data_IF_816047395193
#
_entry.id   IF_816047395193
#
_cell.length_a   1.000
_cell.length_b   1.000
_cell.length_c   1.000
_cell.angle_alpha   90.00
_cell.angle_beta   90.00
_cell.angle_gamma   90.00
#
_symmetry.space_group_name_H-M   'P 1'
#
loop_
_entity.id
_entity.type
_entity.pdbx_description
1 polymer ?
#
# COMPACT_ATOMS: atom_id res chain seq x y z
N UNK A 1 -10.68 -6.91 -14.88
CA UNK A 1 -10.36 -5.70 -14.83
C UNK A 1 -9.46 -5.69 -14.19
N UNK A 2 -8.75 -4.20 -14.67
CA UNK A 2 -7.44 -3.96 -13.61
C UNK A 2 -7.60 -3.50 -11.92
N UNK A 3 -6.76 -4.11 -11.05
CA UNK A 3 -7.15 -3.85 -9.69
C UNK A 3 -6.34 -1.84 -9.21
N UNK A 4 -7.01 -1.54 -9.28
CA UNK A 4 -7.11 -0.22 -8.77
C UNK A 4 -6.55 0.56 -7.15
N UNK A 5 -6.01 1.11 -6.73
CA UNK A 5 -5.75 1.96 -5.71
C UNK A 5 -5.68 3.24 -5.80
N UNK A 6 -6.82 3.35 -4.64
CA UNK A 6 -6.99 5.41 -4.77
C UNK A 6 -6.39 5.37 -2.84
N UNK A 7 -5.98 6.52 -2.92
CA UNK A 7 -5.22 7.00 -1.72
C UNK A 7 -6.80 8.19 -1.30
N UNK A 8 -6.45 9.05 0.01
CA UNK A 8 -7.28 9.94 0.28
C UNK A 8 -7.25 11.04 -0.12
N UNK A 9 -5.69 11.22 -1.08
CA UNK A 9 -5.74 12.97 -1.51
C UNK A 9 -6.45 12.64 -3.01
N UNK A 10 -7.14 11.23 -3.49
CA UNK A 10 -7.76 11.30 -4.37
C UNK A 10 -6.72 10.66 -5.64
N UNK A 11 -5.57 10.26 -5.12
CA UNK A 11 -4.25 9.78 -6.47
C UNK A 11 -5.13 8.26 -6.60
N UNK A 12 -5.05 7.96 -7.62
CA UNK A 12 -5.08 6.33 -7.88
C UNK A 12 -3.94 5.57 -8.93
N UNK A 13 -4.03 4.36 -8.42
CA UNK A 13 -2.06 3.86 -8.99
C UNK A 13 -2.85 2.73 -9.28
N UNK A 14 -3.11 1.97 -10.62
CA UNK A 14 -2.81 0.37 -11.12
C UNK A 14 -2.23 -0.37 -10.22
N UNK A 15 -2.91 -1.51 -9.70
CA UNK A 15 -2.05 -2.67 -8.80
C UNK A 15 -2.12 -3.64 -9.69
N UNK A 16 -0.70 -4.41 -9.58
CA UNK A 16 -0.32 -5.43 -10.38
C UNK A 16 -0.91 -6.15 -9.31
N UNK A 17 -0.21 -6.08 -8.11
CA UNK A 17 -0.89 -7.25 -7.29
C UNK A 17 -1.00 -6.60 -5.91
N UNK A 18 -1.67 -7.57 -4.81
CA UNK A 18 -2.19 -6.76 -3.77
C UNK A 18 -1.82 -7.77 -2.58
N UNK A 19 -1.14 -8.06 -1.49
CA UNK A 19 -1.31 -9.35 -0.45
C UNK A 19 -1.45 -8.90 0.49
N UNK A 20 -2.22 -9.58 1.20
CA UNK A 20 -2.64 -9.47 2.68
C UNK A 20 -1.31 -10.23 3.16
N UNK A 21 -0.92 -9.63 4.92
CA UNK A 21 -0.17 -10.46 5.61
C UNK A 21 0.00 -9.95 6.72
N UNK A 22 0.89 -10.44 7.68
CA UNK A 22 1.04 -9.99 8.88
C UNK A 22 2.35 -9.53 9.36
N UNK A 23 3.22 -8.70 10.31
CA UNK A 23 4.44 -8.40 9.99
C UNK A 23 3.94 -7.64 11.77
N UNK A 24 5.65 -7.80 12.52
CA UNK A 24 5.99 -7.45 13.75
C UNK A 24 6.23 -6.18 13.93
N UNK A 25 5.55 -5.12 14.11
CA UNK A 25 6.05 -3.89 14.23
C UNK A 25 5.94 -3.13 15.27
N UNK A 26 6.90 -2.09 15.84
CA UNK A 26 6.39 -1.50 16.95
C UNK A 26 5.78 -2.19 18.26
N UNK A 27 6.57 -2.92 18.75
CA UNK A 27 5.98 -4.15 19.58
C UNK A 27 4.72 -4.94 19.60
N UNK A 28 4.32 -4.88 18.09
CA UNK A 28 2.41 -5.65 17.96
C UNK A 28 2.68 -5.81 16.91
N UNK A 29 1.94 -7.44 16.96
CA UNK A 29 1.19 -8.02 15.68
C UNK A 29 0.79 -7.46 14.35
N UNK A 30 0.82 -6.60 13.63
CA UNK A 30 -0.28 -5.78 12.68
C UNK A 30 -0.34 -6.57 11.24
N UNK A 31 -1.45 -6.38 10.87
CA UNK A 31 -2.10 -6.54 9.58
C UNK A 31 -1.17 -5.95 8.48
N UNK A 32 -0.87 -6.17 7.80
CA UNK A 32 0.09 -6.15 6.67
C UNK A 32 -0.93 -5.89 4.99
N UNK A 33 -0.48 -5.03 4.49
CA UNK A 33 -0.77 -4.87 2.80
C UNK A 33 0.47 -4.87 1.95
N UNK A 34 0.75 -5.44 1.37
CA UNK A 34 1.71 -5.58 0.05
C UNK A 34 1.32 -4.84 -1.01
N UNK A 35 1.43 -4.11 -1.65
CA UNK A 35 1.13 -3.61 -2.71
C UNK A 35 2.36 -3.93 -3.78
N UNK A 36 1.76 -4.23 -5.30
CA UNK A 36 2.54 -4.46 -6.10
C UNK A 36 2.22 -3.17 -7.07
N UNK A 37 3.56 -2.08 -7.86
CA UNK A 37 3.01 -1.38 -9.01
C UNK A 37 4.11 -1.48 -10.41
N UNK A 38 3.64 -1.61 -11.26
CA UNK A 38 4.40 -1.45 -12.05
C UNK A 38 5.29 0.49 -12.20
N UNK A 39 6.48 0.06 -12.21
CA UNK A 39 7.07 1.13 -12.07
C UNK A 39 6.62 2.47 -13.48
N UNK A 40 6.92 2.45 -14.45
CA UNK A 40 5.84 2.43 -15.56
C UNK A 40 4.72 3.42 -15.33
N UNK A 41 3.67 2.61 -14.25
CA UNK A 41 2.29 3.58 -13.92
C UNK A 41 2.08 3.85 -12.99
N UNK A 42 3.58 4.36 -12.61
CA UNK A 42 3.06 5.19 -11.23
C UNK A 42 4.50 6.39 -11.35
N UNK A 43 4.41 7.34 -10.86
CA UNK A 43 5.46 8.84 -10.04
C UNK A 43 5.91 8.13 -8.87
N UNK A 44 7.20 8.05 -8.92
CA UNK A 44 7.84 7.61 -7.88
C UNK A 44 7.50 9.06 -6.67
N UNK A 45 7.57 10.45 -6.55
CA UNK A 45 7.54 10.70 -5.73
C UNK A 45 5.80 11.18 -5.27
N UNK A 46 4.81 11.00 -5.90
CA UNK A 46 3.54 10.82 -5.90
C UNK A 46 3.46 9.70 -5.17
N UNK A 47 4.07 8.54 -5.68
CA UNK A 47 3.55 7.21 -4.52
C UNK A 47 4.33 7.16 -3.01
N UNK A 48 5.38 7.74 -2.83
CA UNK A 48 6.30 8.37 -2.18
C UNK A 48 5.27 8.83 -1.08
N UNK A 49 4.95 10.37 -1.79
CA UNK A 49 4.09 11.10 -0.39
C UNK A 49 2.98 10.53 0.06
N UNK A 50 2.07 9.61 -1.04
CA UNK A 50 0.73 9.59 -0.49
C UNK A 50 0.99 7.76 0.17
N UNK A 51 1.75 7.36 0.25
CA UNK A 51 2.28 6.10 0.77
C UNK A 51 3.02 6.72 2.42
N UNK A 52 3.23 7.52 2.78
CA UNK A 52 3.62 7.55 4.00
C UNK A 52 2.39 7.41 5.31
N UNK A 53 1.40 7.80 5.04
CA UNK A 53 0.18 8.14 6.30
C UNK A 53 -1.34 8.39 5.34
N UNK A 54 -1.30 7.43 4.70
CA UNK A 54 -2.49 7.70 4.11
C UNK A 54 -4.25 7.25 4.71
N UNK A 55 -3.66 7.02 6.20
CA UNK A 55 -5.04 6.95 6.81
C UNK A 55 -5.95 5.56 6.42
N UNK A 56 -6.39 5.48 5.23
CA UNK A 56 -7.29 5.05 4.44
C UNK A 56 -6.92 4.61 3.07
N UNK A 57 -7.12 3.17 2.55
CA UNK A 57 -6.65 3.26 1.23
C UNK A 57 -8.21 1.96 0.60
N UNK A 58 -8.49 2.51 -0.21
CA UNK A 58 -9.90 2.22 -0.91
C UNK A 58 -9.06 0.89 -2.67
N UNK A 59 -9.19 0.12 -2.16
CA UNK A 59 -8.52 -0.74 -3.16
C UNK A 59 -9.99 -1.67 -4.31
N UNK A 60 -10.11 -1.12 -5.28
CA UNK A 60 -10.81 -1.80 -6.66
C UNK A 60 -10.36 -3.26 -7.39
N UNK A 61 -11.49 -4.16 -6.99
CA UNK A 61 -10.27 -5.37 -7.22
C UNK A 61 -10.67 -5.47 -8.86
N UNK A 62 -11.73 -4.41 -9.45
CA UNK A 62 -12.58 -4.64 -10.75
C UNK A 62 -13.85 -4.95 -10.42
N UNK A 63 -14.48 -5.13 -9.29
CA UNK A 63 -15.88 -5.62 -9.00
C UNK A 63 -16.25 -4.89 -7.82
N UNK A 64 -15.57 -4.74 -6.98
CA UNK A 64 -16.28 -4.09 -5.43
C UNK A 64 -14.49 -3.03 -5.15
N UNK A 65 -15.34 -2.23 -4.80
CA UNK A 65 -14.33 -1.00 -3.99
C UNK A 65 -14.35 -1.56 -2.45
N UNK A 66 -13.59 -1.85 -1.91
CA UNK A 66 -12.53 -2.15 -0.52
C UNK A 66 -12.32 -1.08 -0.03
N UNK A 67 -13.02 -0.56 1.15
CA UNK A 67 -11.77 0.12 2.08
C UNK A 67 -11.45 -0.52 3.36
N UNK A 68 -9.94 -0.33 3.43
CA UNK A 68 -9.34 -0.39 3.91
C UNK A 68 -9.04 0.81 4.72
N UNK A 69 -9.31 0.56 6.17
CA UNK A 69 -9.01 1.92 7.04
C UNK A 69 -7.92 1.47 8.33
N UNK A 70 -7.23 2.64 8.52
CA UNK A 70 -5.86 2.34 9.39
C UNK A 70 -5.05 2.10 9.13
N UNK A 71 -4.70 1.85 7.99
CA UNK A 71 -3.25 1.55 7.16
C UNK A 71 -2.11 2.60 7.15
N UNK A 72 -1.89 3.06 8.45
CA UNK A 72 -0.98 4.19 8.45
C UNK A 72 0.31 4.34 8.48
N UNK A 73 0.73 3.08 9.27
CA UNK A 73 2.24 2.75 9.20
C UNK A 73 2.88 2.74 7.38
N UNK A 74 3.78 3.40 7.01
CA UNK A 74 4.30 2.08 6.28
C UNK A 74 5.55 1.49 6.52
N UNK A 75 5.93 0.31 6.46
CA UNK A 75 6.66 -0.60 6.42
C UNK A 75 7.32 -0.84 5.88
N UNK A 76 7.58 -0.78 4.47
CA UNK A 76 8.64 -0.46 3.70
C UNK A 76 8.09 0.04 2.66
N UNK A 77 9.13 1.02 1.47
CA UNK A 77 8.80 0.98 0.53
C UNK A 77 10.36 0.56 -0.29
N UNK A 78 9.99 -0.42 -1.29
CA UNK A 78 11.33 -0.44 -2.11
C UNK A 78 10.96 -0.35 -3.67
N UNK A 79 12.15 -0.52 -4.71
CA UNK A 79 12.23 -1.08 -5.85
C UNK A 79 12.60 -1.94 -6.27
N UNK A 80 11.81 -3.35 -6.67
CA UNK A 80 12.42 -4.44 -7.00
C UNK A 80 11.98 -4.59 -8.45
N UNK A 81 13.09 -5.91 -9.10
CA UNK A 81 12.99 -6.04 -10.21
C UNK A 81 12.12 -7.58 -10.23
N UNK A 82 11.39 -7.86 -10.88
CA UNK A 82 10.56 -8.73 -10.85
C UNK A 82 10.58 -9.81 -12.63
N UNK A 83 10.85 -10.94 -12.34
CA UNK A 83 10.79 -11.71 -13.45
C UNK A 83 9.99 -11.91 -14.29
N UNK A 84 9.07 -11.51 -15.24
CA UNK A 84 8.08 -11.71 -16.01
C UNK A 84 8.33 -12.76 -16.92
N UNK A 85 9.54 -13.16 -17.37
CA UNK A 85 9.73 -14.62 -18.47
C UNK A 85 11.23 -14.78 -18.10
N UNK A 86 11.16 -16.42 -17.65
CA UNK A 86 12.33 -16.97 -17.61
C UNK A 86 13.09 -17.07 -19.27
N UNK A 87 14.62 -17.11 -19.06
CA UNK A 87 15.65 -17.43 -20.46
C UNK A 87 15.02 -18.61 -21.11
N UNK A 88 15.06 -18.75 -22.34
CA UNK A 88 14.90 -19.56 -23.03
C UNK A 88 16.30 -19.66 -23.92
N UNK A 89 16.69 -21.18 -24.62
CA UNK A 89 17.82 -21.10 -25.71
C UNK A 89 17.85 -19.76 -26.58
N UNK A 90 16.53 -19.38 -26.94
CA UNK A 90 16.28 -18.61 -27.83
C UNK A 90 15.91 -16.89 -27.40
N UNK A 91 15.36 -17.16 -26.28
CA UNK A 91 14.93 -16.01 -25.40
C UNK A 91 16.00 -15.33 -24.66
N UNK A 92 15.86 -14.21 -24.21
CA UNK A 92 16.61 -13.52 -23.07
C UNK A 92 15.33 -13.03 -21.90
N UNK A 93 15.96 -13.23 -20.16
CA UNK A 93 15.29 -13.25 -19.27
C UNK A 93 14.30 -11.89 -19.49
N UNK A 94 13.20 -11.78 -19.61
CA UNK A 94 12.18 -10.39 -19.35
C UNK A 94 12.16 -10.07 -17.98
N UNK A 95 12.46 -8.58 -17.56
CA UNK A 95 12.53 -8.25 -16.12
C UNK A 95 11.76 -6.90 -16.46
N UNK A 96 10.72 -6.65 -15.20
CA UNK A 96 10.86 -5.23 -14.65
C UNK A 96 10.22 -4.73 -13.38
N UNK A 97 10.90 -3.57 -13.52
CA UNK A 97 10.60 -3.05 -12.06
C UNK A 97 9.70 -2.43 -11.41
N UNK A 98 9.05 -2.95 -10.43
CA UNK A 98 7.89 -2.40 -9.16
C UNK A 98 8.35 -1.95 -8.16
N UNK A 99 7.83 -0.95 -7.94
CA UNK A 99 7.44 0.07 -6.68
C UNK A 99 6.51 -1.33 -5.66
N UNK A 100 7.49 -2.21 -4.82
CA UNK A 100 6.85 -2.49 -3.70
C UNK A 100 6.30 -1.31 -2.47
N UNK A 101 5.45 -1.21 -1.86
CA UNK A 101 4.94 -0.86 -0.52
C UNK A 101 4.13 -1.31 -0.07
N UNK A 102 4.45 -1.92 1.35
CA UNK A 102 3.75 -2.20 2.41
C UNK A 102 3.49 -1.23 3.56
N UNK A 103 2.15 -1.07 3.85
CA UNK A 103 1.56 -1.25 4.40
C UNK A 103 0.88 -1.59 5.67
N UNK A 104 1.11 -1.11 7.39
CA UNK A 104 0.81 -1.50 8.32
C UNK A 104 -0.65 -1.28 8.85
N UNK A 105 -1.66 -1.76 9.33
CA UNK A 105 -2.57 -1.66 10.28
C UNK A 105 -2.08 -0.51 11.74
N UNK A 106 -2.57 0.24 12.01
CA UNK A 106 -2.49 1.18 13.27
C UNK A 106 -3.66 -0.15 13.89
N UNK A 107 -2.71 -0.39 15.74
CA UNK A 107 -3.20 -1.05 16.48
C UNK A 107 -4.84 -0.64 16.99
N UNK A 108 -5.62 -1.38 17.96
CA UNK A 108 -6.57 -1.04 18.43
C UNK A 108 -6.37 0.27 18.90
N UNK A 109 -5.27 -0.04 19.97
CA UNK A 109 -5.17 1.01 21.16
C UNK A 109 -4.58 2.66 20.46
N UNK A 110 -4.10 2.49 18.98
CA UNK A 110 -3.32 4.06 18.42
C UNK A 110 -4.79 4.52 18.06
N UNK A 111 -5.56 3.44 17.61
CA UNK A 111 -7.02 3.98 16.87
C UNK A 111 -8.08 4.80 17.88
N UNK A 112 -8.12 4.17 19.37
CA UNK A 112 -8.19 4.95 20.53
C UNK A 112 -8.12 5.83 20.95
N UNK A 113 -6.83 5.86 20.95
CA UNK A 113 -6.05 7.15 21.52
C UNK A 113 -5.97 8.39 20.58
N UNK A 114 -6.03 8.38 18.87
CA UNK A 114 -6.28 9.30 18.39
C UNK A 114 -8.30 9.51 18.42
N UNK A 115 -8.51 8.93 17.79
CA UNK A 115 -10.17 9.26 18.79
C UNK A 115 -10.15 10.34 19.96
N UNK A 116 -9.58 9.63 20.94
CA UNK A 116 -10.13 10.07 21.90
C UNK A 116 -9.36 11.45 22.33
N UNK A 117 -7.87 12.16 21.72
CA UNK A 117 -7.30 12.96 21.49
C UNK A 117 -7.98 14.03 20.21
N UNK A 118 -8.79 13.34 19.62
CA UNK A 118 -9.32 14.21 18.67
C UNK A 118 -10.89 14.61 19.44
N UNK A 119 -11.27 13.86 20.32
CA UNK A 119 -12.49 14.66 20.67
C UNK A 119 -12.15 15.57 22.24
N UNK A 120 -10.67 15.59 22.52
CA UNK A 120 -10.53 16.29 23.43
C UNK A 120 -10.11 17.61 22.77
N UNK A 121 -9.83 18.01 21.54
CA UNK A 121 -8.91 19.15 20.27
C UNK A 121 -10.29 19.55 19.81
N UNK A 122 -11.27 19.22 20.11
CA UNK A 122 -12.95 19.82 19.70
C UNK A 122 -13.31 20.84 20.87
N UNK A 123 -12.20 21.62 22.11
CA UNK A 123 -12.84 22.59 22.28
C UNK A 123 -12.43 23.62 22.69
N UNK A 124 -12.58 24.46 21.12
CA UNK A 124 -12.30 26.25 21.42
C UNK A 124 -13.26 26.71 20.37
#
# INVERSE_FOLDING_TARGET
>A
MATTIKFPDGSTFPAVSVISGQTYMQNAQRKTLEIHINKEDADFTKLEAVSRNPASLTINDGTCDNVYSNYSLRANFELRPVVTAVATDTTPEQTHEQYIVTLAQLSYIEVQLAAILAAQGGIK
#
